data_IF_632430812510
#
_entry.id   IF_632430812510
#
_cell.length_a   1.000
_cell.length_b   1.000
_cell.length_c   1.000
_cell.angle_alpha   90.00
_cell.angle_beta   90.00
_cell.angle_gamma   90.00
#
_symmetry.space_group_name_H-M   'P 1'
#
loop_
_entity.id
_entity.type
_entity.pdbx_description
1 polymer ?
#
# COMPACT_ATOMS: atom_id res chain seq x y z
N UNK A 1 41.77 -6.14 -39.61
CA UNK A 1 41.70 -5.41 -38.07
C UNK A 1 40.48 -4.48 -37.64
N UNK A 2 40.68 -3.33 -38.78
CA UNK A 2 39.48 -2.30 -38.90
C UNK A 2 37.81 -2.76 -38.56
N UNK A 3 37.74 -4.03 -39.77
CA UNK A 3 36.37 -4.71 -39.51
C UNK A 3 36.36 -5.53 -38.02
N UNK A 4 37.21 -6.05 -37.80
CA UNK A 4 36.46 -6.60 -36.61
C UNK A 4 36.42 -5.67 -35.37
N UNK A 5 37.20 -4.67 -35.69
CA UNK A 5 36.77 -3.78 -34.35
C UNK A 5 35.42 -3.16 -35.15
N UNK A 6 35.22 -2.89 -35.57
CA UNK A 6 33.46 -2.34 -36.32
C UNK A 6 32.50 -3.87 -35.58
N UNK A 7 32.61 -4.70 -36.04
CA UNK A 7 32.40 -5.89 -35.15
C UNK A 7 31.89 -5.65 -33.83
N UNK A 8 33.21 -5.37 -33.31
CA UNK A 8 32.85 -5.62 -31.36
C UNK A 8 31.88 -4.87 -31.37
N UNK A 9 32.30 -3.21 -31.82
CA UNK A 9 31.80 -1.91 -31.34
C UNK A 9 30.16 -2.09 -31.51
N UNK A 10 29.36 -3.16 -32.87
CA UNK A 10 28.00 -2.94 -33.04
C UNK A 10 28.00 -4.57 -32.12
N UNK A 11 28.29 -5.57 -31.40
CA UNK A 11 28.22 -6.32 -30.98
C UNK A 11 28.00 -5.76 -29.46
N UNK A 12 28.96 -4.70 -28.89
CA UNK A 12 28.91 -3.90 -27.84
C UNK A 12 27.10 -2.99 -27.57
N UNK A 13 27.22 -2.34 -28.48
CA UNK A 13 25.90 -1.97 -28.91
C UNK A 13 24.60 -2.75 -28.71
N UNK A 14 24.74 -3.54 -29.30
CA UNK A 14 23.38 -4.39 -29.26
C UNK A 14 23.69 -5.06 -27.83
N UNK A 15 24.38 -5.34 -27.15
CA UNK A 15 24.27 -5.94 -25.88
C UNK A 15 24.09 -4.95 -24.89
N UNK A 16 24.50 -3.74 -24.74
CA UNK A 16 23.80 -2.26 -24.55
C UNK A 16 22.39 -2.00 -24.19
N UNK A 17 21.76 -2.02 -25.58
CA UNK A 17 20.16 -2.02 -25.80
C UNK A 17 19.44 -3.04 -25.79
N UNK A 18 19.89 -4.53 -25.51
CA UNK A 18 19.30 -5.63 -24.31
C UNK A 18 19.33 -5.17 -23.32
N UNK A 19 20.06 -4.88 -22.69
CA UNK A 19 20.48 -4.90 -20.95
C UNK A 19 19.47 -3.42 -20.65
N UNK A 20 19.14 -2.35 -21.27
CA UNK A 20 18.24 -1.44 -21.32
C UNK A 20 16.85 -1.69 -21.27
N UNK A 21 16.84 -2.74 -22.50
CA UNK A 21 14.82 -3.27 -22.38
C UNK A 21 14.84 -4.08 -21.20
N UNK A 22 15.65 -5.00 -20.92
CA UNK A 22 15.57 -5.94 -19.05
C UNK A 22 15.36 -5.09 -17.82
N UNK A 23 16.40 -3.54 -18.79
CA UNK A 23 15.74 -2.73 -16.98
C UNK A 23 14.11 -2.34 -17.20
N UNK A 24 13.91 -1.85 -18.25
CA UNK A 24 12.34 -1.44 -18.13
C UNK A 24 11.26 -2.64 -17.90
N UNK A 25 11.67 -4.10 -18.15
CA UNK A 25 10.45 -5.20 -17.55
C UNK A 25 10.86 -5.04 -16.19
N UNK A 26 11.34 -4.45 -15.28
CA UNK A 26 11.45 -4.73 -13.86
C UNK A 26 10.83 -3.34 -13.22
N UNK A 27 10.36 -2.59 -14.11
CA UNK A 27 9.84 -1.39 -14.21
C UNK A 27 8.00 -1.75 -14.02
N UNK A 28 7.64 -1.89 -12.86
CA UNK A 28 6.18 -2.09 -12.52
C UNK A 28 5.35 -3.33 -13.37
N UNK A 29 5.32 -4.18 -13.10
CA UNK A 29 4.38 -5.46 -13.18
C UNK A 29 2.65 -4.95 -12.68
N UNK A 30 2.81 -3.85 -12.42
CA UNK A 30 1.24 -3.14 -11.57
C UNK A 30 1.30 -2.01 -12.45
N UNK A 31 0.25 -1.85 -13.77
CA UNK A 31 -0.34 -1.16 -14.84
C UNK A 31 -1.02 -0.52 -13.52
N UNK A 32 -1.42 1.02 -13.94
CA UNK A 32 -1.97 1.99 -13.12
C UNK A 32 -3.15 1.17 -12.73
N UNK A 33 -3.06 0.79 -11.12
CA UNK A 33 -3.94 0.32 -10.22
C UNK A 33 -5.36 1.66 -10.29
N UNK A 34 -6.08 0.73 -11.26
CA UNK A 34 -7.63 1.74 -11.21
C UNK A 34 -8.02 1.72 -9.97
N UNK A 35 -8.19 2.46 -9.38
CA UNK A 35 -9.37 2.00 -7.84
C UNK A 35 -10.78 1.71 -8.64
N UNK A 36 -11.41 0.55 -8.04
CA UNK A 36 -12.93 0.67 -8.55
C UNK A 36 -13.79 1.55 -8.28
N UNK A 37 -14.68 1.66 -8.94
CA UNK A 37 -15.54 2.98 -8.29
C UNK A 37 -16.62 2.84 -7.03
N UNK A 38 -16.52 1.57 -6.93
CA UNK A 38 -17.28 1.02 -5.66
C UNK A 38 -16.23 0.64 -4.23
N UNK A 39 -15.44 1.41 -3.75
CA UNK A 39 -14.01 1.27 -3.32
C UNK A 39 -14.63 1.65 -1.31
N UNK A 40 -14.58 1.22 -0.63
CA UNK A 40 -14.42 1.34 0.86
C UNK A 40 -13.31 2.64 1.08
N UNK A 41 -13.22 3.47 1.44
CA UNK A 41 -12.07 4.75 1.77
C UNK A 41 -12.18 4.69 3.45
N UNK A 42 -10.91 3.92 3.91
CA UNK A 42 -10.43 4.08 5.66
C UNK A 42 -9.87 5.32 5.16
N UNK A 43 -10.36 6.56 6.30
CA UNK A 43 -9.84 7.71 6.31
C UNK A 43 -9.96 8.09 7.84
N UNK A 44 -8.15 7.82 7.99
CA UNK A 44 -7.17 8.08 9.49
C UNK A 44 -6.47 9.39 9.32
N UNK A 45 -6.54 10.36 10.50
CA UNK A 45 -6.16 11.70 10.94
C UNK A 45 -5.03 11.39 11.79
N UNK A 46 -4.08 11.97 11.85
CA UNK A 46 -3.24 12.30 12.84
C UNK A 46 -3.59 13.98 13.36
N UNK A 47 -3.12 13.96 14.78
CA UNK A 47 -3.42 15.29 15.18
C UNK A 47 -2.35 16.53 14.28
N UNK A 48 -0.86 16.06 14.17
CA UNK A 48 -0.20 16.62 13.58
C UNK A 48 0.83 16.34 12.58
N UNK A 49 1.44 17.03 11.77
CA UNK A 49 2.34 16.13 10.40
C UNK A 49 3.76 15.73 11.34
N UNK A 50 3.77 15.90 12.86
CA UNK A 50 5.32 15.39 13.34
C UNK A 50 5.71 13.83 13.06
N UNK A 51 6.47 13.90 13.27
CA UNK A 51 6.99 12.63 12.69
C UNK A 51 6.48 11.27 14.16
N UNK A 52 6.31 11.29 15.06
CA UNK A 52 5.50 10.88 15.87
C UNK A 52 3.96 10.77 15.83
N UNK A 53 3.27 11.82 15.33
CA UNK A 53 1.82 11.47 14.93
C UNK A 53 1.89 10.59 13.54
N UNK A 54 3.05 11.00 13.01
CA UNK A 54 2.66 10.30 11.25
C UNK A 54 3.27 8.75 11.97
N UNK A 55 4.14 8.08 12.79
CA UNK A 55 4.04 7.40 13.08
C UNK A 55 2.97 6.36 13.37
N UNK A 56 2.04 6.97 14.21
CA UNK A 56 1.29 7.09 15.07
C UNK A 56 0.16 6.48 14.19
N UNK A 57 -0.38 7.31 13.00
CA UNK A 57 -1.28 7.41 12.66
C UNK A 57 -1.24 5.60 11.68
N UNK A 58 0.38 5.23 11.29
CA UNK A 58 0.53 4.69 10.59
C UNK A 58 0.63 3.05 11.03
N UNK A 59 0.91 3.16 12.26
CA UNK A 59 -0.08 1.86 13.04
C UNK A 59 -0.88 1.91 13.26
N UNK A 60 -1.81 2.70 13.80
CA UNK A 60 -3.37 2.54 13.35
C UNK A 60 -4.22 2.11 12.49
N UNK A 61 -3.20 2.59 11.38
CA UNK A 61 -4.08 1.98 9.92
C UNK A 61 -3.45 0.56 9.86
N UNK A 62 -2.62 0.48 10.22
CA UNK A 62 -1.94 -0.93 10.09
C UNK A 62 -2.84 -2.15 10.42
N UNK A 63 -3.18 -1.60 11.73
CA UNK A 63 -3.63 -2.99 13.16
C UNK A 63 -6.00 -2.18 12.75
N UNK A 64 -6.25 -1.21 12.24
CA UNK A 64 -7.39 -1.38 11.85
C UNK A 64 -7.68 -2.01 10.35
N UNK A 65 -6.38 -1.97 9.15
CA UNK A 65 -6.64 -2.30 8.28
C UNK A 65 -6.76 -4.19 8.09
N UNK A 66 -5.56 -4.82 8.79
CA UNK A 66 -5.59 -6.30 9.35
C UNK A 66 -6.64 -6.21 9.82
N UNK A 67 -7.51 -5.86 10.85
CA UNK A 67 -8.66 -6.30 11.25
C UNK A 67 -9.66 -6.31 10.34
N UNK A 68 -10.09 -5.08 9.33
CA UNK A 68 -10.67 -5.56 8.44
C UNK A 68 -10.86 -6.87 7.51
N UNK A 69 -9.57 -6.66 6.88
CA UNK A 69 -9.00 -7.30 6.12
C UNK A 69 -9.92 -8.94 6.90
N UNK A 70 -9.31 -9.45 7.82
CA UNK A 70 -10.11 -10.29 8.55
C UNK A 70 -11.17 -11.07 8.30
N UNK A 71 -11.92 -9.50 8.72
CA UNK A 71 -13.70 -9.66 8.25
C UNK A 71 -13.87 -10.03 6.89
N UNK A 72 -13.39 -9.44 5.87
CA UNK A 72 -13.71 -9.57 4.47
C UNK A 72 -13.30 -10.39 3.80
N UNK A 73 -12.08 -11.12 4.19
CA UNK A 73 -11.46 -12.22 3.75
C UNK A 73 -12.45 -12.78 2.31
N UNK A 74 -13.39 -13.58 3.49
CA UNK A 74 -14.21 -14.60 2.65
C UNK A 74 -15.68 -14.29 1.85
N UNK A 75 -15.85 -12.90 1.83
CA UNK A 75 -16.96 -11.70 1.69
C UNK A 75 -16.75 -11.84 0.03
N UNK A 76 -17.98 -12.11 -0.93
CA UNK A 76 -17.88 -11.85 -2.36
C UNK A 76 -18.41 -10.88 -2.46
N UNK A 77 -19.32 -10.31 -1.62
CA UNK A 77 -20.40 -9.07 -1.81
C UNK A 77 -20.25 -7.74 -1.11
N UNK A 78 -19.95 -6.48 -2.46
CA UNK A 78 -19.80 -5.26 -1.89
C UNK A 78 -20.59 -4.62 -0.72
N UNK A 79 -21.51 -5.03 -0.88
CA UNK A 79 -22.70 -4.60 -0.09
C UNK A 79 -22.77 -5.83 1.59
N UNK A 80 -22.12 -7.07 1.41
CA UNK A 80 -22.13 -7.52 2.70
C UNK A 80 -20.86 -7.25 3.52
N UNK A 81 -19.61 -6.93 2.13
CA UNK A 81 -18.55 -6.39 3.04
C UNK A 81 -18.91 -4.97 3.86
N UNK A 82 -19.64 -4.14 3.20
CA UNK A 82 -20.04 -2.51 3.67
C UNK A 82 -20.74 -3.30 4.96
N UNK A 83 -21.74 -4.16 5.43
CA UNK A 83 -22.71 -4.24 6.21
C UNK A 83 -21.51 -5.22 7.39
N UNK A 84 -21.18 -5.63 6.94
CA UNK A 84 -19.74 -6.04 7.98
C UNK A 84 -19.08 -5.27 8.99
N UNK A 85 -18.36 -4.24 7.87
CA UNK A 85 -17.64 -3.27 8.51
C UNK A 85 -18.69 -2.40 9.56
N UNK A 86 -19.76 -1.96 8.89
CA UNK A 86 -20.65 -0.82 9.69
C UNK A 86 -20.46 -1.72 11.07
N UNK A 87 -21.38 -2.81 10.78
CA UNK A 87 -21.61 -3.72 12.13
C UNK A 87 -20.71 -3.73 13.30
N UNK A 88 -19.55 -3.60 12.65
CA UNK A 88 -18.28 -3.96 13.39
C UNK A 88 -17.45 -2.54 13.82
N UNK A 89 -17.69 -1.61 14.03
CA UNK A 89 -17.36 0.18 14.18
C UNK A 89 -17.12 0.62 15.28
N UNK A 90 -17.39 -0.42 16.30
CA UNK A 90 -17.06 -0.41 17.75
C UNK A 90 -15.87 -0.92 18.00
N UNK A 91 -15.55 -2.59 17.57
CA UNK A 91 -14.46 -2.99 17.44
C UNK A 91 -13.51 -2.41 16.78
N UNK A 92 -13.65 -1.43 15.95
CA UNK A 92 -12.56 -0.75 15.31
C UNK A 92 -12.20 0.26 16.24
N UNK A 93 -13.05 1.39 16.61
CA UNK A 93 -13.09 2.24 17.90
C UNK A 93 -12.19 1.23 19.14
N UNK A 94 -12.15 0.35 19.47
CA UNK A 94 -11.40 -0.38 20.49
C UNK A 94 -9.88 -0.71 20.24
N UNK A 95 -9.68 -1.11 18.65
CA UNK A 95 -8.42 -1.28 18.12
C UNK A 95 -7.58 0.06 18.09
N UNK A 96 -8.10 1.04 18.05
CA UNK A 96 -7.65 2.53 17.89
C UNK A 96 -6.98 2.36 19.09
N UNK A 97 -8.32 2.67 20.29
CA UNK A 97 -8.16 3.19 21.48
C UNK A 97 -6.37 2.29 22.18
N UNK A 98 -6.77 0.89 21.89
CA UNK A 98 -5.93 -0.10 22.59
C UNK A 98 -4.39 0.46 21.89
N UNK A 99 -4.53 0.99 20.52
CA UNK A 99 -3.03 1.22 19.77
C UNK A 99 -2.49 2.18 20.24
N UNK A 100 -3.23 3.47 20.41
CA UNK A 100 -3.11 4.63 21.09
C UNK A 100 -2.30 4.26 22.74
N UNK A 101 -3.08 3.44 23.44
CA UNK A 101 -2.78 3.56 24.83
C UNK A 101 -1.35 2.55 24.45
N UNK A 102 -1.16 1.38 23.77
CA UNK A 102 0.37 0.97 23.33
C UNK A 102 0.70 1.57 23.28
N UNK A 103 1.05 3.13 22.25
CA UNK A 103 2.21 3.46 22.14
C UNK A 103 2.28 4.53 23.04
N UNK A 104 1.45 4.94 23.93
CA UNK A 104 1.84 5.85 24.99
C UNK A 104 0.77 7.09 24.82
N UNK A 105 0.20 7.15 23.56
CA UNK A 105 -0.58 8.35 23.51
C UNK A 105 -1.49 8.54 24.08
N UNK A 106 -1.73 9.93 24.26
CA UNK A 106 -3.12 10.86 24.79
C UNK A 106 -4.23 11.22 24.58
N UNK A 107 -3.60 10.93 23.09
CA UNK A 107 -4.53 11.79 21.87
C UNK A 107 -6.10 11.47 22.28
N UNK A 108 -7.52 11.92 21.93
CA UNK A 108 -8.35 11.63 22.16
C UNK A 108 -8.42 11.31 20.07
N UNK A 109 -9.91 10.40 20.15
CA UNK A 109 -10.11 10.14 18.88
C UNK A 109 -12.20 10.14 18.57
N UNK A 110 -12.28 10.47 17.58
CA UNK A 110 -13.33 10.91 16.86
C UNK A 110 -13.94 10.24 15.40
#
# INVERSE_FOLDING_TARGET
MKKQVIAYLLILLIGAQLLVQFGYMKADAKGPSVIPKEAVRLRILANSDSDKDQALKRKVRDEVKAQIDGWVADLTSFEEARKVIQSHIPEIEKTVENTLKREGSKESFQ
#
